data_IF_201864678223
#
_entry.id   IF_201864678223
#
_cell.length_a   1.000
_cell.length_b   1.000
_cell.length_c   1.000
_cell.angle_alpha   90.00
_cell.angle_beta   90.00
_cell.angle_gamma   90.00
#
_symmetry.space_group_name_H-M   'P 1'
#
loop_
_entity.id
_entity.type
_entity.pdbx_description
1 polymer ?
#
# COMPACT_ATOMS: atom_id res chain seq x y z
N UNK A 1 0.74 -3.49 -17.27
CA UNK A 1 -0.42 -3.29 -17.48
C UNK A 1 -1.32 -4.19 -17.44
N UNK A 2 -2.51 -4.22 -16.99
CA UNK A 2 -3.70 -5.37 -17.34
C UNK A 2 -5.26 -4.57 -18.13
N UNK A 3 -4.90 -3.33 -17.93
CA UNK A 3 -6.43 -3.05 -18.59
C UNK A 3 -5.79 -1.10 -18.93
N UNK A 4 -6.43 -0.54 -20.41
CA UNK A 4 -5.90 0.65 -20.33
C UNK A 4 -5.92 1.70 -19.38
N UNK A 5 -7.34 1.46 -18.16
CA UNK A 5 -7.46 2.53 -17.10
C UNK A 5 -6.25 2.16 -16.01
N UNK A 6 -5.84 0.95 -16.03
CA UNK A 6 -4.70 0.87 -15.14
C UNK A 6 -3.47 1.89 -15.38
N UNK A 7 -3.13 1.48 -17.11
CA UNK A 7 -2.03 2.19 -17.37
C UNK A 7 -2.12 3.54 -17.43
N UNK A 8 -3.32 4.32 -17.85
CA UNK A 8 -3.40 5.85 -17.69
C UNK A 8 -3.55 6.38 -16.12
N UNK A 9 -3.37 5.19 -15.10
CA UNK A 9 -3.79 5.40 -13.62
C UNK A 9 -2.43 5.59 -13.52
N UNK A 10 -0.99 4.51 -14.36
CA UNK A 10 -0.06 4.75 -13.97
C UNK A 10 1.30 5.57 -13.90
N UNK A 11 0.47 6.29 -15.41
CA UNK A 11 0.96 7.47 -15.96
C UNK A 11 0.65 8.36 -15.88
N UNK A 12 -0.03 9.08 -15.09
CA UNK A 12 -0.61 10.19 -14.14
C UNK A 12 -1.79 10.92 -15.14
N UNK A 13 -1.93 10.15 -16.24
CA UNK A 13 -2.94 10.82 -17.06
C UNK A 13 -4.58 11.17 -16.69
N UNK A 14 -4.36 11.88 -16.17
CA UNK A 14 -5.80 12.11 -15.34
C UNK A 14 -7.32 12.41 -16.48
N UNK A 15 -6.85 13.21 -17.41
CA UNK A 15 -8.21 13.32 -18.14
C UNK A 15 -8.43 11.69 -18.91
N UNK A 16 -7.20 11.34 -19.54
CA UNK A 16 -7.40 9.39 -19.94
C UNK A 16 -8.28 9.03 -18.56
N UNK A 17 -8.17 8.75 -17.39
CA UNK A 17 -8.63 7.88 -16.63
C UNK A 17 -10.16 8.62 -16.27
N UNK A 18 -10.63 10.11 -16.94
CA UNK A 18 -11.87 10.16 -16.55
C UNK A 18 -12.31 10.10 -17.80
N UNK A 19 -12.01 9.95 -18.90
CA UNK A 19 -12.24 9.78 -20.44
C UNK A 19 -13.13 8.02 -20.04
N UNK A 20 -12.12 6.99 -19.81
CA UNK A 20 -12.14 5.95 -19.92
C UNK A 20 -13.29 5.76 -19.04
N UNK A 21 -13.40 6.09 -17.36
CA UNK A 21 -14.39 6.12 -16.36
C UNK A 21 -15.71 6.31 -16.93
N UNK A 22 -16.03 7.65 -17.31
CA UNK A 22 -17.22 7.90 -18.20
C UNK A 22 -17.92 7.22 -19.62
N UNK A 23 -16.87 6.91 -20.17
CA UNK A 23 -17.01 5.15 -21.04
C UNK A 23 -16.96 4.24 -20.48
N UNK A 24 -17.57 4.25 -19.24
CA UNK A 24 -18.15 2.62 -18.38
C UNK A 24 -16.94 1.70 -18.17
N UNK A 25 -16.05 1.90 -18.40
CA UNK A 25 -14.60 1.39 -17.93
C UNK A 25 -14.74 0.95 -16.72
N UNK A 26 -14.75 -0.68 -16.18
CA UNK A 26 -14.65 -0.81 -14.74
C UNK A 26 -13.90 -0.33 -13.99
N UNK A 27 -14.15 0.17 -12.93
CA UNK A 27 -13.07 0.88 -11.91
C UNK A 27 -12.20 -0.11 -10.91
N UNK A 28 -13.07 -1.35 -11.20
CA UNK A 28 -12.20 -2.27 -10.13
C UNK A 28 -11.62 -3.51 -11.09
N UNK A 29 -11.82 -3.34 -12.36
CA UNK A 29 -11.03 -4.27 -13.43
C UNK A 29 -9.51 -4.43 -12.67
N UNK A 30 -9.55 -6.29 -12.53
CA UNK A 30 -8.25 -6.81 -12.52
C UNK A 30 -7.06 -7.32 -13.31
N UNK A 31 -5.95 -7.49 -13.14
CA UNK A 31 -5.23 -7.67 -13.74
C UNK A 31 -3.60 -7.03 -14.18
N UNK A 32 -2.54 -7.64 -14.49
CA UNK A 32 -1.11 -7.04 -14.22
C UNK A 32 -0.28 -6.74 -13.43
N UNK A 33 0.37 -6.61 -13.60
CA UNK A 33 1.54 -6.11 -12.21
C UNK A 33 0.72 -5.39 -11.31
N UNK A 34 0.03 -4.30 -11.10
CA UNK A 34 -0.04 -3.53 -10.05
C UNK A 34 -1.59 -4.25 -9.64
N UNK A 35 -1.85 -5.44 -10.27
CA UNK A 35 -3.74 -5.53 -9.60
C UNK A 35 -4.58 -4.90 -10.24
N UNK A 36 -5.17 -4.03 -10.29
CA UNK A 36 -5.63 -2.44 -10.11
C UNK A 36 -5.58 -1.14 -10.77
N UNK A 37 -6.15 -0.02 -11.04
CA UNK A 37 -6.07 0.83 -11.29
C UNK A 37 -5.71 2.04 -10.21
N UNK A 38 -6.09 1.46 -8.76
CA UNK A 38 -6.05 2.34 -7.95
C UNK A 38 -4.23 1.87 -7.01
N UNK A 39 -4.46 0.68 -7.32
CA UNK A 39 -2.86 0.58 -7.05
C UNK A 39 -2.01 1.12 -7.74
N UNK A 40 -1.95 0.91 -8.77
CA UNK A 40 -1.21 1.70 -10.04
C UNK A 40 -1.14 3.19 -9.68
N UNK A 41 -2.03 3.62 -9.67
CA UNK A 41 -1.97 5.53 -9.34
C UNK A 41 -1.38 5.45 -7.78
N UNK A 42 -1.85 4.35 -7.07
CA UNK A 42 -1.04 4.88 -5.13
C UNK A 42 0.46 4.15 -5.56
N UNK A 43 0.81 3.16 -6.35
CA UNK A 43 2.51 2.89 -6.57
C UNK A 43 2.99 4.22 -7.07
N UNK A 44 2.49 5.00 -8.09
CA UNK A 44 3.18 5.90 -8.57
C UNK A 44 2.54 7.09 -8.47
N UNK A 45 2.53 7.77 -6.97
CA UNK A 45 1.97 8.70 -6.26
C UNK A 45 1.09 9.64 -6.67
N UNK A 46 0.19 9.28 -7.96
CA UNK A 46 -0.57 10.26 -8.67
C UNK A 46 -2.22 10.32 -7.83
N UNK A 47 -2.13 10.85 -6.51
CA UNK A 47 -2.69 11.28 -5.66
C UNK A 47 -4.34 11.79 -5.81
N UNK A 48 -4.61 12.78 -6.97
CA UNK A 48 -5.50 12.95 -8.00
C UNK A 48 -6.19 12.16 -8.39
N UNK A 49 -5.32 11.22 -9.38
CA UNK A 49 -5.78 10.07 -9.28
C UNK A 49 -6.69 9.13 -8.60
N UNK A 50 -5.82 8.43 -7.19
CA UNK A 50 -6.35 7.90 -6.48
C UNK A 50 -7.83 8.63 -5.74
N UNK A 51 -7.95 9.78 -5.85
CA UNK A 51 -9.17 10.19 -5.34
C UNK A 51 -10.51 9.92 -6.16
N UNK A 52 -9.62 10.41 -7.40
CA UNK A 52 -10.86 9.87 -8.69
C UNK A 52 -11.34 8.53 -8.27
N UNK A 53 -10.73 8.03 -8.72
CA UNK A 53 -10.81 6.29 -8.67
C UNK A 53 -11.91 6.22 -7.73
N UNK A 54 -11.27 6.29 -6.45
CA UNK A 54 -11.98 6.15 -4.66
C UNK A 54 -13.40 6.86 -4.78
N UNK A 55 -13.37 7.90 -5.51
CA UNK A 55 -14.74 8.67 -6.00
C UNK A 55 -15.82 8.20 -6.69
N UNK A 56 -15.03 6.97 -7.94
CA UNK A 56 -15.89 6.31 -8.76
C UNK A 56 -15.78 4.82 -8.17
N UNK A 57 -16.18 4.80 -7.04
CA UNK A 57 -16.36 3.23 -6.57
C UNK A 57 -14.89 2.44 -6.92
N UNK A 58 -13.88 2.79 -6.75
CA UNK A 58 -12.43 2.14 -6.71
C UNK A 58 -12.96 1.16 -5.28
N UNK A 59 -12.74 -0.23 -5.13
CA UNK A 59 -12.45 -1.28 -3.55
C UNK A 59 -11.30 -0.72 -3.73
N UNK A 60 -11.10 0.12 -1.83
CA UNK A 60 -9.70 0.06 -1.53
C UNK A 60 -9.18 -0.55 -0.46
N UNK A 61 -9.98 -1.90 -0.85
CA UNK A 61 -9.00 -3.16 -0.12
C UNK A 61 -8.96 -4.18 -1.23
N UNK A 62 -9.57 -4.03 -2.60
CA UNK A 62 -9.11 -4.87 -3.66
C UNK A 62 -8.02 -5.50 -3.67
N UNK A 63 -7.62 -6.73 -3.61
CA UNK A 63 -6.60 -7.40 -3.43
C UNK A 63 -5.87 -7.90 -4.98
N UNK A 64 -4.70 -7.94 -4.66
CA UNK A 64 -3.94 -8.39 -6.35
C UNK A 64 -2.77 -7.48 -6.91
N UNK A 65 -1.83 -8.03 -7.99
CA UNK A 65 -0.95 -7.33 -8.65
C UNK A 65 0.48 -7.98 -7.08
N UNK A 66 1.44 -6.99 -7.56
CA UNK A 66 2.55 -7.68 -7.02
C UNK A 66 2.97 -6.91 -5.16
N UNK A 67 2.11 -5.87 -5.31
CA UNK A 67 2.15 -5.00 -3.97
C UNK A 67 0.71 -5.68 -2.96
N UNK A 68 0.02 -6.82 -2.86
CA UNK A 68 -1.23 -6.82 -2.87
C UNK A 68 -2.61 -5.74 -2.73
N UNK A 69 -2.22 -4.90 -2.24
CA UNK A 69 -3.34 -3.64 -2.56
C UNK A 69 -3.02 -1.98 -2.15
N UNK A 70 -3.59 -1.60 -2.61
CA UNK A 70 -3.19 0.18 -2.50
C UNK A 70 -2.49 0.61 -1.43
N UNK A 71 -2.74 0.25 -0.24
CA UNK A 71 -1.99 0.52 0.75
C UNK A 71 -0.58 0.18 0.96
N UNK A 72 -0.92 -1.09 0.11
CA UNK A 72 0.67 -1.84 0.71
C UNK A 72 1.94 -0.95 -0.31
N UNK A 73 1.25 -0.74 -1.54
CA UNK A 73 1.81 -0.09 -2.81
C UNK A 73 2.09 1.37 -2.47
N UNK A 74 1.44 1.86 -1.82
CA UNK A 74 1.53 3.62 -1.32
C UNK A 74 2.81 3.39 -0.15
N UNK A 75 2.41 2.39 0.47
CA UNK A 75 3.51 2.19 1.79
C UNK A 75 4.71 1.64 1.20
N UNK A 76 5.30 1.11 0.22
CA UNK A 76 6.28 0.76 0.00
C UNK A 76 7.08 1.83 -1.13
N UNK A 77 6.55 2.33 -1.78
CA UNK A 77 7.14 3.68 -2.83
C UNK A 77 6.95 5.14 -1.65
N UNK A 78 6.78 4.97 -0.44
CA UNK A 78 6.93 6.29 0.00
C UNK A 78 5.89 7.61 -0.02
N UNK A 79 4.78 7.05 -0.30
CA UNK A 79 3.71 8.22 -0.77
C UNK A 79 2.56 8.56 0.23
N UNK A 80 3.00 8.91 1.13
CA UNK A 80 2.37 9.15 2.73
C UNK A 80 1.07 9.72 2.72
N UNK A 81 0.86 11.07 1.56
CA UNK A 81 -0.18 11.67 1.37
C UNK A 81 -1.48 10.58 0.97
N UNK A 82 -0.99 9.90 0.30
CA UNK A 82 -1.78 8.37 -0.24
C UNK A 82 -2.14 7.53 0.44
N UNK A 83 -1.11 7.16 1.65
CA UNK A 83 -1.27 6.22 2.49
C UNK A 83 -2.36 6.64 3.41
N UNK A 84 -2.42 8.46 3.78
CA UNK A 84 -3.69 8.95 4.37
C UNK A 84 -4.84 9.04 3.75
N UNK A 85 -5.03 9.12 2.30
CA UNK A 85 -6.02 9.11 2.06
C UNK A 85 -6.83 7.73 1.68
N UNK A 86 -5.93 6.62 1.85
CA UNK A 86 -6.35 5.64 1.66
C UNK A 86 -7.08 5.00 3.40
N UNK A 87 -6.50 5.20 4.29
CA UNK A 87 -7.03 5.02 5.60
C UNK A 87 -7.85 5.26 5.77
N UNK A 88 -8.38 6.94 5.12
CA UNK A 88 -9.55 7.80 5.35
C UNK A 88 -10.34 7.06 4.50
N UNK A 89 -10.53 6.46 3.75
CA UNK A 89 -11.10 6.10 3.07
C UNK A 89 -11.64 4.47 3.76
N UNK A 90 -11.10 3.99 4.63
CA UNK A 90 -11.43 2.66 4.88
C UNK A 90 -10.80 1.28 4.70
N UNK A 91 -9.26 2.29 3.93
CA UNK A 91 -8.25 0.57 3.96
C UNK A 91 -8.18 -0.32 5.14
N UNK A 92 -8.22 -0.55 5.07
CA UNK A 92 -7.55 -2.19 6.39
C UNK A 92 -6.29 -2.11 6.36
N UNK A 93 -5.79 -1.48 7.51
CA UNK A 93 -3.97 -0.97 8.03
C UNK A 93 -3.88 -2.76 8.14
N UNK A 94 -4.74 -3.66 8.66
CA UNK A 94 -3.76 -5.23 8.62
C UNK A 94 -3.84 -5.89 7.52
N UNK A 95 -4.72 -5.60 6.27
CA UNK A 95 -5.04 -6.35 5.32
C UNK A 95 -3.47 -7.12 4.79
N UNK A 96 -3.56 -8.28 4.34
CA UNK A 96 -2.47 -9.10 4.59
C UNK A 96 -2.46 -10.19 3.27
N UNK A 97 -1.40 -9.53 2.22
CA UNK A 97 -0.88 -9.91 0.70
C UNK A 97 0.45 -9.88 0.01
N UNK A 98 0.30 -9.77 -0.97
CA UNK A 98 1.63 -9.61 -1.65
C UNK A 98 3.10 -9.46 -1.40
N UNK A 99 4.22 -9.55 -2.01
CA UNK A 99 5.59 -9.52 -1.21
C UNK A 99 5.65 -9.54 -0.09
N UNK A 100 5.52 -8.30 0.25
CA UNK A 100 5.13 -7.59 1.68
C UNK A 100 5.33 -8.43 2.63
N UNK A 101 3.67 -8.95 2.27
CA UNK A 101 3.05 -9.50 3.63
C UNK A 101 1.52 -8.26 3.70
N UNK A 102 2.34 -7.05 4.12
CA UNK A 102 1.41 -5.79 4.87
C UNK A 102 1.85 -4.39 5.09
N UNK A 103 0.77 -3.50 4.96
CA UNK A 103 1.31 -2.51 4.50
C UNK A 103 2.72 -1.58 5.01
N UNK A 104 2.57 -2.19 6.76
CA UNK A 104 3.70 -1.68 7.78
C UNK A 104 4.77 -2.41 7.54
N UNK A 105 4.95 -3.59 6.94
CA UNK A 105 6.30 -4.61 6.45
C UNK A 105 6.83 -4.02 5.23
N UNK A 106 5.93 -3.52 4.51
CA UNK A 106 6.46 -2.95 3.32
C UNK A 106 7.17 -1.45 3.41
N UNK A 107 6.62 -0.40 4.41
CA UNK A 107 7.02 0.90 4.63
C UNK A 107 8.49 -0.07 5.51
N UNK A 108 8.33 -0.39 6.30
CA UNK A 108 9.48 -1.11 7.51
C UNK A 108 10.91 -1.63 6.53
N UNK A 109 10.68 -2.09 5.10
CA UNK A 109 11.58 -3.02 4.32
C UNK A 109 12.24 -1.46 3.36
N UNK A 110 11.13 -0.85 2.97
CA UNK A 110 11.84 0.64 2.21
C UNK A 110 12.27 1.70 3.07
N UNK A 111 12.07 1.56 4.22
CA UNK A 111 12.75 2.80 5.06
C UNK A 111 12.20 4.25 5.51
N UNK A 112 10.68 4.01 4.74
CA UNK A 112 9.39 4.86 5.16
C UNK A 112 9.11 5.30 6.64
N UNK A 113 10.25 6.09 7.34
CA UNK A 113 9.32 6.26 9.07
C UNK A 113 8.68 6.35 8.98
N UNK A 114 8.45 7.61 8.11
CA UNK A 114 6.93 8.46 8.82
C UNK A 114 5.64 7.98 8.25
N UNK A 115 5.94 6.91 7.26
CA UNK A 115 4.90 5.77 7.17
C UNK A 115 4.79 4.89 8.03
N UNK A 116 5.63 4.14 8.66
CA UNK A 116 5.64 3.31 9.80
C UNK A 116 4.57 3.80 10.73
N UNK A 117 5.16 5.27 11.68
CA UNK A 117 4.77 5.91 12.53
C UNK A 117 2.78 5.94 12.12
N UNK A 118 2.63 6.67 10.96
CA UNK A 118 1.63 6.64 10.91
C UNK A 118 0.33 5.28 10.86
N UNK A 119 0.72 4.33 10.13
CA UNK A 119 0.39 3.09 10.20
C UNK A 119 -0.10 2.63 11.29
N UNK A 120 1.29 2.84 12.39
CA UNK A 120 0.88 2.06 13.94
C UNK A 120 0.19 3.29 14.72
N UNK A 121 0.53 4.40 14.26
CA UNK A 121 -0.78 5.51 14.80
C UNK A 121 -1.92 4.75 14.35
N UNK A 122 -2.20 4.40 13.22
CA UNK A 122 -3.96 3.77 12.77
C UNK A 122 -4.26 2.68 13.05
N UNK A 123 -3.44 1.80 13.80
CA UNK A 123 -3.73 0.34 14.57
C UNK A 123 -3.28 -0.70 13.75
N UNK A 124 -1.76 -0.51 13.01
CA UNK A 124 -1.32 -1.78 12.47
C UNK A 124 -0.69 -2.23 13.42
N UNK A 125 -1.26 -3.77 13.66
CA UNK A 125 -0.37 -4.84 14.53
C UNK A 125 1.26 -5.03 14.08
N UNK A 126 1.78 -4.68 15.29
CA UNK A 126 3.26 -4.74 15.08
C UNK A 126 4.01 -6.18 14.67
N UNK A 127 3.04 -6.48 15.25
CA UNK A 127 3.74 -8.45 15.42
C UNK A 127 3.20 -8.93 14.47
N UNK A 128 1.95 -8.73 13.37
CA UNK A 128 1.82 -9.35 12.13
C UNK A 128 3.12 -9.80 11.78
N UNK A 129 2.41 -10.95 11.42
CA UNK A 129 3.62 -12.15 10.56
C UNK A 129 3.23 -12.63 9.27
N UNK A 130 4.02 -12.36 7.93
CA UNK A 130 3.88 -12.53 6.63
C UNK A 130 5.00 -12.09 5.95
N UNK A 131 4.42 -11.98 4.68
CA UNK A 131 5.39 -11.38 3.93
C UNK A 131 6.98 -12.09 3.95
N UNK A 132 8.16 -11.38 2.89
CA UNK A 132 9.23 -12.32 2.42
C UNK A 132 10.24 -12.37 4.29
N UNK A 133 10.19 -11.38 4.77
CA UNK A 133 11.12 -11.01 5.93
C UNK A 133 10.01 -11.66 7.41
N UNK A 134 9.01 -12.03 7.12
CA UNK A 134 8.21 -13.04 8.45
C UNK A 134 7.00 -11.48 9.32
N UNK A 135 8.35 -10.21 9.53
CA UNK A 135 7.25 -9.25 9.96
C UNK A 135 8.28 -7.76 9.82
N UNK A 136 7.24 -6.99 10.21
CA UNK A 136 8.36 -5.41 10.10
C UNK A 136 8.87 -5.02 10.76
N UNK A 137 9.79 -5.94 11.85
CA UNK A 137 10.86 -5.61 12.83
C UNK A 137 11.97 -6.19 11.93
N UNK A 138 12.04 -7.52 11.19
CA UNK A 138 12.73 -8.00 10.63
C UNK A 138 13.15 -8.00 9.66
N UNK A 139 12.12 -7.04 8.37
CA UNK A 139 12.15 -6.30 7.28
C UNK A 139 13.31 -5.45 7.62
N UNK A 140 12.73 -4.05 8.41
CA UNK A 140 13.78 -3.36 8.75
C UNK A 140 15.37 -3.87 9.00
N UNK A 141 15.08 -4.69 10.04
CA UNK A 141 16.58 -5.30 10.74
C UNK A 141 17.48 -5.72 9.40
N UNK A 142 16.76 -6.18 8.26
CA UNK A 142 17.73 -7.29 7.17
C UNK A 142 18.13 -5.71 6.45
N UNK A 143 17.27 -5.06 6.49
CA UNK A 143 17.65 -3.57 5.06
C UNK A 143 18.35 -2.72 6.12
N UNK A 144 18.43 -2.63 7.16
CA UNK A 144 19.51 -1.54 8.02
C UNK A 144 18.79 -0.03 8.34
N UNK A 145 17.71 -0.45 8.72
CA UNK A 145 16.53 1.00 9.19
C UNK A 145 16.81 0.96 10.48
N UNK A 146 17.90 1.35 11.01
CA UNK A 146 17.83 1.53 12.73
C UNK A 146 16.93 2.27 13.06
N UNK A 147 16.56 3.24 12.48
CA UNK A 147 15.10 4.15 13.56
C UNK A 147 13.96 3.57 13.56
N UNK A 148 13.81 2.55 12.07
CA UNK A 148 12.11 1.93 12.24
C UNK A 148 12.45 0.89 12.81
N UNK A 149 13.60 0.10 13.23
CA UNK A 149 14.11 -1.27 14.47
C UNK A 149 13.73 -0.67 15.93
N UNK A 150 14.12 0.83 16.08
CA UNK A 150 13.71 1.44 17.15
C UNK A 150 12.74 1.95 17.53
N UNK A 151 11.87 2.17 16.27
CA UNK A 151 9.87 2.42 16.72
C UNK A 151 9.62 1.66 16.74
N UNK A 152 9.70 0.16 15.99
CA UNK A 152 8.53 -0.67 16.60
C UNK A 152 9.24 -1.46 17.89
N UNK A 153 10.21 -1.77 18.23
CA UNK A 153 10.51 -2.01 19.38
C UNK A 153 9.93 -1.48 20.28
N UNK A 154 9.64 -0.02 20.77
CA UNK A 154 9.00 1.14 21.11
C UNK A 154 7.58 0.72 21.48
N UNK A 155 7.34 0.05 19.96
CA UNK A 155 5.85 -0.47 20.27
C UNK A 155 5.83 -1.48 20.13
N UNK A 156 6.51 -2.41 21.08
CA UNK A 156 5.88 -3.57 21.33
C UNK A 156 6.46 -4.98 20.54
N UNK A 157 7.27 -4.63 19.72
CA UNK A 157 7.77 -5.59 18.45
C UNK A 157 8.23 -6.46 19.24
N UNK A 158 8.13 -7.86 18.95
CA UNK A 158 8.39 -8.74 20.23
C UNK A 158 10.00 -9.78 18.52
N UNK A 159 11.19 -9.84 19.42
CA UNK A 159 12.32 -10.61 18.70
C UNK A 159 12.54 -11.87 18.19
N UNK A 160 11.03 -12.43 19.11
CA UNK A 160 10.94 -14.23 19.11
C UNK A 160 9.75 -14.48 18.90
N UNK A 161 9.55 -15.44 17.85
CA UNK A 161 8.13 -16.16 18.35
C UNK A 161 7.79 -16.68 19.55
N UNK A 162 6.65 -16.85 20.27
CA UNK A 162 6.62 -17.59 21.74
C UNK A 162 6.80 -19.30 21.41
N UNK A 163 7.30 -19.58 22.69
CA UNK A 163 8.13 -20.87 22.50
C UNK A 163 7.22 -21.78 21.90
#
# INVERSE_FOLDING_TARGET
YGNALQAASAEGHQEIVNLLLNNGADVNAQGGYYGNALQAASAEGHQDIVNLLLNNGADVNAQGGYYGNALQAASAEGHQDIVNLLLNNGADVNAQGGEYGNALQAASQEGHQEIVNLLLNKGADVNAQGGRYGNALQAASQEGHQEIVNMLQRRGAITLPPP
#
